data_IF_442098051277
#
_entry.id   IF_442098051277
#
_cell.length_a   1.000
_cell.length_b   1.000
_cell.length_c   1.000
_cell.angle_alpha   90.00
_cell.angle_beta   90.00
_cell.angle_gamma   90.00
#
_symmetry.space_group_name_H-M   'P 1'
#
loop_
_entity.id
_entity.type
_entity.pdbx_description
1 polymer ?
#
# COMPACT_ATOMS: atom_id res chain seq x y z
N UNK A 1 69.28 -20.00 -1.01
CA UNK A 1 68.53 -21.39 -1.13
C UNK A 1 67.16 -21.30 -2.12
N UNK A 2 66.64 -21.79 -2.95
CA UNK A 2 65.59 -21.35 -3.54
C UNK A 2 64.64 -21.88 -2.49
N UNK A 3 63.00 -21.55 -2.28
CA UNK A 3 62.09 -22.05 -1.43
C UNK A 3 61.55 -22.22 -2.59
N UNK A 4 61.32 -23.51 -3.08
CA UNK A 4 60.76 -24.16 -4.33
C UNK A 4 58.68 -24.05 -4.48
N UNK A 5 58.29 -23.30 -2.70
CA UNK A 5 57.00 -23.03 -2.95
C UNK A 5 56.49 -21.76 -3.04
N UNK A 6 57.27 -20.80 -2.68
CA UNK A 6 57.69 -19.16 -2.65
C UNK A 6 57.65 -19.26 -4.86
N UNK A 7 58.41 -19.28 -5.19
CA UNK A 7 58.77 -19.49 -6.93
C UNK A 7 57.48 -20.68 -7.58
N UNK A 8 57.06 -21.40 -7.27
CA UNK A 8 56.01 -22.32 -7.76
C UNK A 8 54.80 -21.61 -7.70
N UNK A 9 54.34 -20.56 -6.27
CA UNK A 9 52.95 -19.62 -6.35
C UNK A 9 53.75 -18.56 -7.26
N UNK A 10 54.51 -18.00 -7.42
CA UNK A 10 54.84 -16.69 -8.18
C UNK A 10 54.49 -16.95 -9.47
N UNK A 11 55.15 -17.97 -10.13
CA UNK A 11 54.90 -18.55 -11.45
C UNK A 11 53.59 -18.77 -12.15
N UNK A 12 53.08 -19.74 -11.28
CA UNK A 12 51.64 -20.18 -11.61
C UNK A 12 50.58 -19.27 -10.95
N UNK A 13 50.43 -17.79 -10.26
CA UNK A 13 49.47 -17.01 -10.25
C UNK A 13 50.63 -15.78 -11.80
N UNK A 14 51.69 -16.00 -12.12
CA UNK A 14 51.89 -14.94 -13.61
C UNK A 14 50.79 -16.09 -14.64
N UNK A 15 50.97 -16.69 -14.82
CA UNK A 15 50.14 -17.74 -15.65
C UNK A 15 48.88 -17.61 -15.87
N UNK A 16 48.06 -16.92 -14.58
CA UNK A 16 46.50 -17.06 -14.55
C UNK A 16 45.98 -15.76 -14.64
N UNK A 17 47.61 -14.37 -14.02
CA UNK A 17 46.76 -12.85 -13.58
C UNK A 17 46.44 -12.32 -14.92
N UNK A 18 46.93 -12.48 -16.34
CA UNK A 18 46.00 -12.03 -17.34
C UNK A 18 44.57 -12.27 -17.89
N UNK A 19 44.34 -13.56 -17.61
CA UNK A 19 42.59 -14.48 -17.97
C UNK A 19 42.05 -14.18 -16.23
N UNK A 20 42.67 -14.21 -15.21
CA UNK A 20 41.62 -14.13 -13.82
C UNK A 20 41.26 -12.14 -13.67
N UNK A 21 42.24 -11.32 -14.41
CA UNK A 21 42.11 -9.89 -14.56
C UNK A 21 41.14 -9.70 -15.49
N UNK A 22 41.04 -10.32 -16.91
CA UNK A 22 40.14 -9.86 -17.48
C UNK A 22 39.21 -10.74 -17.63
N UNK A 23 38.60 -11.92 -16.75
CA UNK A 23 37.45 -12.59 -16.42
C UNK A 23 36.76 -11.58 -15.50
N UNK A 24 37.66 -10.99 -14.62
CA UNK A 24 36.90 -9.94 -13.30
C UNK A 24 36.32 -8.70 -13.70
N UNK A 25 37.59 -8.14 -14.56
CA UNK A 25 37.02 -6.96 -15.26
C UNK A 25 35.38 -7.33 -15.89
N UNK A 26 34.93 -8.03 -16.67
CA UNK A 26 33.83 -8.69 -16.99
C UNK A 26 32.89 -8.91 -16.18
N UNK A 27 33.22 -9.60 -14.88
CA UNK A 27 32.19 -9.60 -14.06
C UNK A 27 32.09 -8.31 -13.56
N UNK A 28 32.58 -7.51 -13.38
CA UNK A 28 32.78 -6.15 -12.55
C UNK A 28 31.57 -5.26 -13.87
N UNK A 29 31.62 -5.34 -14.97
CA UNK A 29 31.20 -5.04 -16.06
C UNK A 29 30.12 -5.13 -15.98
N UNK A 30 29.51 -6.29 -15.96
CA UNK A 30 28.22 -7.63 -16.44
C UNK A 30 27.49 -7.05 -14.78
N UNK A 31 27.80 -6.85 -14.10
CA UNK A 31 27.72 -6.44 -12.99
C UNK A 31 26.94 -5.42 -12.59
N UNK A 32 27.64 -4.33 -13.03
CA UNK A 32 27.10 -2.85 -13.22
C UNK A 32 26.29 -2.85 -14.43
N UNK A 33 26.23 -3.50 -15.16
CA UNK A 33 24.87 -3.06 -15.99
C UNK A 33 23.32 -3.70 -15.84
N UNK A 34 23.81 -4.98 -14.96
CA UNK A 34 22.63 -5.69 -14.44
C UNK A 34 21.89 -4.83 -13.21
N UNK A 35 22.79 -4.33 -12.41
CA UNK A 35 22.25 -3.33 -11.38
C UNK A 35 22.05 -2.08 -11.69
N UNK A 36 22.06 -1.69 -12.96
CA UNK A 36 21.62 -0.30 -13.99
C UNK A 36 20.18 -0.76 -14.16
N UNK A 37 20.46 -1.58 -15.27
CA UNK A 37 18.93 -1.95 -15.39
C UNK A 37 17.97 -2.08 -14.60
N UNK A 38 18.65 -3.36 -13.22
CA UNK A 38 17.35 -3.49 -12.57
C UNK A 38 17.13 -2.01 -11.90
N UNK A 39 17.76 -0.96 -11.44
CA UNK A 39 17.29 0.38 -11.08
C UNK A 39 16.19 1.26 -11.87
N UNK A 40 16.53 1.11 -12.91
CA UNK A 40 15.84 1.33 -14.61
C UNK A 40 14.49 0.99 -13.95
N UNK A 41 14.26 -0.82 -14.08
CA UNK A 41 13.44 -1.45 -13.78
C UNK A 41 12.41 -0.98 -12.59
N UNK A 42 13.07 -0.67 -11.41
CA UNK A 42 12.50 -0.51 -10.06
C UNK A 42 11.68 1.04 -10.08
N UNK A 43 12.27 1.93 -11.42
CA UNK A 43 11.73 3.05 -11.68
C UNK A 43 10.32 3.06 -12.39
N UNK A 44 10.46 2.42 -13.54
CA UNK A 44 9.69 1.90 -14.34
C UNK A 44 8.42 1.31 -13.60
N UNK A 45 8.16 -0.10 -12.83
CA UNK A 45 7.34 -0.17 -11.89
C UNK A 45 7.14 0.79 -11.03
N UNK A 46 7.62 1.65 -10.16
CA UNK A 46 7.40 2.91 -9.84
C UNK A 46 6.17 3.52 -10.33
N UNK A 47 6.92 3.92 -11.67
CA UNK A 47 5.66 4.69 -12.55
C UNK A 47 4.75 3.80 -12.61
N UNK A 48 4.39 2.52 -12.88
CA UNK A 48 3.20 1.44 -13.35
C UNK A 48 1.75 1.75 -12.46
N UNK A 49 2.79 1.71 -10.88
CA UNK A 49 1.88 2.24 -9.79
C UNK A 49 1.16 2.85 -9.79
N UNK A 50 2.01 4.61 -10.08
CA UNK A 50 1.70 5.94 -10.50
C UNK A 50 0.53 5.73 -11.47
N UNK A 51 0.58 5.20 -12.08
CA UNK A 51 -0.53 5.14 -13.34
C UNK A 51 -1.72 4.84 -12.91
N UNK A 52 -1.47 3.38 -12.35
CA UNK A 52 -2.37 2.27 -11.80
C UNK A 52 -3.33 3.07 -11.17
N UNK A 53 -2.79 4.12 -10.26
CA UNK A 53 -3.58 5.04 -9.17
C UNK A 53 -4.54 6.21 -9.81
N UNK A 54 -3.98 6.37 -10.80
CA UNK A 54 -4.76 7.42 -12.04
C UNK A 54 -5.59 6.73 -12.50
N UNK A 55 -5.55 5.48 -13.29
CA UNK A 55 -6.39 4.68 -14.44
C UNK A 55 -7.53 3.69 -13.23
N UNK A 56 -7.32 3.31 -12.26
CA UNK A 56 -7.55 2.59 -11.28
C UNK A 56 -9.27 2.64 -11.74
N UNK A 57 -10.22 2.15 -10.93
CA UNK A 57 -11.73 2.45 -10.97
C UNK A 57 -11.90 3.34 -9.73
N UNK A 58 -13.35 4.20 -9.97
CA UNK A 58 -13.49 5.42 -9.28
C UNK A 58 -12.30 6.74 -9.11
N UNK A 59 -11.33 6.17 -10.18
CA UNK A 59 -10.15 7.28 -9.90
C UNK A 59 -10.36 8.31 -10.55
N UNK A 60 -10.00 9.29 -10.22
CA UNK A 60 -9.61 10.46 -11.38
C UNK A 60 -8.89 11.16 -11.55
N UNK A 61 -8.12 11.70 -13.08
CA UNK A 61 -7.21 12.74 -12.79
C UNK A 61 -7.33 14.04 -12.44
N UNK A 62 -8.58 14.66 -12.86
CA UNK A 62 -8.91 15.89 -11.76
C UNK A 62 -9.61 15.96 -10.48
N UNK A 63 -9.67 16.54 -10.01
CA UNK A 63 -9.28 16.49 -8.09
C UNK A 63 -11.22 17.65 -7.84
N UNK A 64 -11.60 17.26 -6.91
CA UNK A 64 -13.06 18.02 -6.45
C UNK A 64 -12.35 18.27 -4.74
N UNK A 65 -12.83 19.51 -4.47
CA UNK A 65 -13.25 19.62 -3.12
C UNK A 65 -14.63 19.74 -2.75
N UNK A 66 -14.61 18.79 -1.38
CA UNK A 66 -15.94 19.96 -1.03
C UNK A 66 -15.31 20.49 0.59
N UNK A 67 -15.87 21.99 0.82
CA UNK A 67 -15.37 22.50 2.61
C UNK A 67 -16.57 22.56 2.68
N UNK A 68 -16.85 22.84 4.48
CA UNK A 68 -18.31 23.21 4.85
C UNK A 68 -17.56 24.39 5.89
N UNK A 69 -18.98 25.17 5.74
CA UNK A 69 -18.60 26.27 6.74
C UNK A 69 -18.21 26.31 8.27
N UNK A 70 -18.56 24.57 8.65
CA UNK A 70 -18.26 24.74 10.07
C UNK A 70 -18.00 22.97 9.93
N UNK A 71 -16.95 22.79 10.57
CA UNK A 71 -16.58 20.99 10.17
C UNK A 71 -17.19 20.67 11.33
N UNK A 72 -17.71 21.23 12.86
CA UNK A 72 -18.05 20.50 13.66
C UNK A 72 -18.98 20.08 13.92
N UNK A 73 -20.36 20.30 13.06
CA UNK A 73 -20.90 20.23 12.44
C UNK A 73 -21.13 18.87 11.98
N UNK A 74 -20.67 19.11 10.63
CA UNK A 74 -20.39 18.14 9.44
C UNK A 74 -18.94 18.41 8.56
N UNK A 75 -18.78 17.17 8.09
CA UNK A 75 -17.55 17.30 6.52
C UNK A 75 -18.12 16.82 5.49
N UNK A 76 -17.56 17.42 3.94
CA UNK A 76 -18.31 16.65 2.66
C UNK A 76 -16.40 16.29 2.11
N UNK A 77 -17.16 15.77 1.13
CA UNK A 77 -15.64 14.87 0.73
C UNK A 77 -16.44 14.72 -0.50
N UNK A 78 -15.86 15.28 -1.31
CA UNK A 78 -16.16 15.54 -2.67
C UNK A 78 -15.53 14.10 -3.99
N UNK A 79 -16.49 13.20 -4.27
CA UNK A 79 -16.27 12.17 -4.95
C UNK A 79 -15.55 12.68 -6.80
N UNK A 80 -14.93 11.66 -7.47
CA UNK A 80 -14.42 12.15 -9.04
C UNK A 80 -15.56 12.61 -9.60
N UNK A 81 -16.94 12.39 -9.50
CA UNK A 81 -18.00 12.91 -10.20
C UNK A 81 -19.28 13.84 -9.12
N UNK A 82 -18.50 14.79 -8.56
CA UNK A 82 -18.61 15.99 -7.62
C UNK A 82 -19.02 16.84 -8.41
N UNK A 83 -20.19 17.80 -8.69
CA UNK A 83 -20.33 18.62 -9.31
C UNK A 83 -20.48 19.70 -8.82
N UNK A 84 -19.93 21.14 -9.12
CA UNK A 84 -19.29 22.22 -8.61
C UNK A 84 -20.58 22.81 -8.14
N UNK A 85 -20.71 23.14 -6.95
CA UNK A 85 -22.00 23.79 -6.46
C UNK A 85 -21.98 24.18 -4.89
N UNK A 86 -23.44 24.97 -4.39
CA UNK A 86 -23.04 25.73 -3.45
C UNK A 86 -24.29 25.02 -2.75
N UNK A 87 -24.52 24.05 -1.48
CA UNK A 87 -25.41 23.90 -1.05
C UNK A 87 -25.50 24.16 -0.15
N UNK A 88 -26.99 24.03 0.83
CA UNK A 88 -26.91 24.18 2.64
C UNK A 88 -27.47 23.01 2.77
N UNK A 89 -26.93 22.54 4.57
CA UNK A 89 -27.21 21.32 5.11
C UNK A 89 -27.45 21.51 6.71
N UNK A 90 -28.65 21.04 7.09
CA UNK A 90 -29.28 21.51 7.65
C UNK A 90 -28.97 19.37 8.88
N UNK A 91 -28.09 20.01 9.82
CA UNK A 91 -28.67 18.64 10.24
C UNK A 91 -29.42 18.14 11.47
N UNK A 92 -29.96 17.79 11.68
CA UNK A 92 -31.14 17.28 12.02
C UNK A 92 -31.10 16.12 13.62
N UNK A 93 -30.61 15.13 13.24
CA UNK A 93 -30.04 14.14 13.91
C UNK A 93 -28.98 12.76 13.62
N UNK A 94 -28.51 12.17 14.70
CA UNK A 94 -26.88 11.78 14.43
C UNK A 94 -27.79 10.02 14.31
N UNK A 95 -27.28 9.65 14.04
CA UNK A 95 -27.01 7.64 13.72
C UNK A 95 -26.77 7.50 15.27
N UNK A 96 -27.54 6.86 16.11
CA UNK A 96 -27.22 5.89 17.46
C UNK A 96 -27.59 4.76 17.61
N UNK A 97 -26.65 3.81 17.89
CA UNK A 97 -26.70 2.06 18.40
C UNK A 97 -27.98 2.58 19.41
N UNK A 98 -28.36 1.26 19.52
CA UNK A 98 -29.02 0.71 21.00
C UNK A 98 -28.39 0.79 22.15
N UNK A 99 -29.37 1.01 22.83
CA UNK A 99 -28.53 0.43 24.49
C UNK A 99 -29.38 0.29 25.22
N UNK A 100 -29.67 -1.23 26.03
CA UNK A 100 -30.16 -1.20 27.07
C UNK A 100 -29.99 -1.74 28.34
N UNK A 101 -30.32 -1.15 29.61
CA UNK A 101 -29.78 -1.28 30.39
C UNK A 101 -31.05 -2.36 31.60
N UNK A 102 -30.08 -3.66 32.29
CA UNK A 102 -31.28 -4.40 33.29
C UNK A 102 -31.29 -3.76 34.69
N UNK A 103 -32.82 -4.36 34.87
CA UNK A 103 -32.87 -3.43 35.98
C UNK A 103 -32.49 -5.17 37.04
N UNK A 104 -31.48 -5.16 37.51
CA UNK A 104 -31.93 -6.63 38.88
C UNK A 104 -32.13 -6.29 39.88
N UNK A 105 -32.44 -7.56 40.62
CA UNK A 105 -32.61 -7.54 42.09
C UNK A 105 -31.54 -6.70 43.23
N UNK A 106 -32.00 -5.84 44.18
CA UNK A 106 -31.15 -5.59 45.15
C UNK A 106 -30.63 -6.19 45.49
N UNK A 107 -29.00 -5.79 45.63
CA UNK A 107 -27.92 -6.56 46.19
C UNK A 107 -27.29 -7.71 45.15
N UNK A 108 -27.51 -7.67 44.21
CA UNK A 108 -26.77 -8.27 43.20
C UNK A 108 -25.69 -7.90 42.78
N UNK A 109 -24.65 -8.59 43.15
CA UNK A 109 -23.02 -8.49 42.74
C UNK A 109 -22.62 -9.25 41.15
N UNK A 110 -21.93 -8.64 40.78
CA UNK A 110 -20.92 -9.53 39.84
C UNK A 110 -20.82 -10.87 40.08
N UNK A 111 -20.40 -11.30 41.16
CA UNK A 111 -20.53 -12.99 41.56
C UNK A 111 -21.74 -13.52 42.33
N UNK A 112 -22.93 -12.66 41.86
CA UNK A 112 -24.17 -13.58 41.88
C UNK A 112 -23.87 -14.59 41.01
N UNK A 113 -24.92 -15.47 40.80
CA UNK A 113 -25.00 -16.83 40.12
C UNK A 113 -26.56 -16.48 39.85
N UNK A 114 -26.31 -16.61 38.10
CA UNK A 114 -27.30 -16.65 37.13
C UNK A 114 -27.70 -17.87 37.13
N UNK A 115 -28.83 -18.56 36.37
CA UNK A 115 -29.39 -20.12 36.23
C UNK A 115 -28.43 -20.51 35.12
N UNK A 116 -27.92 -21.70 35.94
CA UNK A 116 -26.93 -22.78 34.86
C UNK A 116 -27.79 -23.69 33.93
N UNK A 117 -29.38 -22.90 33.68
CA UNK A 117 -29.90 -23.89 32.25
C UNK A 117 -30.78 -22.72 32.14
N UNK A 118 -31.29 -23.02 30.69
CA UNK A 118 -32.16 -22.12 29.62
C UNK A 118 -31.44 -21.70 28.98
N UNK A 119 -32.06 -20.67 27.79
CA UNK A 119 -31.65 -20.27 26.80
C UNK A 119 -31.75 -18.53 26.76
N UNK A 120 -30.67 -17.74 26.46
CA UNK A 120 -30.71 -16.05 26.66
C UNK A 120 -30.73 -16.10 24.97
N UNK A 121 -31.71 -15.30 24.09
CA UNK A 121 -31.88 -14.86 23.05
C UNK A 121 -31.51 -13.30 23.06
N UNK A 122 -30.89 -12.99 21.66
CA UNK A 122 -30.27 -11.67 21.55
C UNK A 122 -30.79 -11.31 19.88
N UNK A 123 -31.35 -10.37 19.76
CA UNK A 123 -31.58 -10.28 17.84
C UNK A 123 -31.29 -8.67 18.07
N UNK A 124 -30.63 -8.42 16.78
CA UNK A 124 -30.20 -7.12 15.87
C UNK A 124 -30.64 -7.13 14.57
N UNK A 125 -31.27 -6.08 14.32
CA UNK A 125 -31.26 -6.28 13.06
C UNK A 125 -32.20 -7.04 12.64
N UNK A 126 -33.18 -8.06 12.81
CA UNK A 126 -33.71 -9.31 12.11
C UNK A 126 -33.06 -10.30 12.30
N UNK A 127 -32.14 -10.16 12.61
CA UNK A 127 -30.63 -11.28 13.01
C UNK A 127 -30.72 -11.95 14.49
N UNK A 128 -30.47 -13.05 14.76
CA UNK A 128 -30.70 -13.58 16.11
C UNK A 128 -29.39 -15.07 16.60
N UNK A 129 -28.86 -14.61 17.70
CA UNK A 129 -28.17 -15.46 18.36
C UNK A 129 -28.00 -15.86 20.02
N UNK A 130 -27.98 -16.90 19.99
CA UNK A 130 -27.76 -17.65 21.45
C UNK A 130 -27.31 -18.01 22.10
N UNK A 131 -27.17 -17.76 23.52
CA UNK A 131 -26.31 -18.39 24.64
C UNK A 131 -26.88 -19.36 25.14
N UNK A 132 -26.38 -20.58 25.06
CA UNK A 132 -26.86 -21.52 26.13
C UNK A 132 -26.35 -21.41 27.48
N UNK A 133 -27.07 -21.26 28.23
CA UNK A 133 -26.50 -20.92 29.84
C UNK A 133 -25.97 -22.57 30.28
N UNK A 134 -26.18 -23.19 30.12
CA UNK A 134 -25.80 -24.83 30.37
C UNK A 134 -24.24 -25.07 30.17
N UNK A 135 -23.81 -24.19 29.02
CA UNK A 135 -22.33 -24.21 27.91
C UNK A 135 -21.52 -22.98 28.16
N UNK A 136 -22.21 -22.01 28.69
CA UNK A 136 -21.52 -20.83 29.23
C UNK A 136 -21.25 -20.74 30.57
N UNK A 137 -21.23 -22.01 31.45
CA UNK A 137 -20.49 -22.41 32.79
C UNK A 137 -19.22 -23.36 32.18
N UNK A 138 -18.13 -22.31 32.06
CA UNK A 138 -16.66 -22.78 31.30
C UNK A 138 -16.15 -23.85 32.30
N UNK A 139 -16.15 -23.64 33.74
CA UNK A 139 -15.78 -24.14 34.84
C UNK A 139 -15.86 -25.58 34.95
N UNK A 140 -17.26 -25.49 34.50
CA UNK A 140 -18.23 -27.24 35.03
C UNK A 140 -18.53 -27.26 36.08
N UNK A 141 -19.07 -26.19 37.13
CA UNK A 141 -19.12 -26.54 38.42
C UNK A 141 -20.68 -26.38 38.77
N UNK A 142 -21.53 -26.11 37.41
CA UNK A 142 -23.00 -25.86 37.58
C UNK A 142 -23.13 -24.08 38.23
N UNK A 143 -22.32 -23.68 38.33
CA UNK A 143 -22.03 -21.60 38.97
C UNK A 143 -22.47 -20.98 37.72
N UNK A 144 -23.36 -20.44 37.23
CA UNK A 144 -23.05 -19.23 36.14
C UNK A 144 -22.84 -17.67 36.71
N UNK A 145 -21.36 -16.70 36.90
CA UNK A 145 -21.75 -15.56 37.29
C UNK A 145 -22.76 -14.64 36.28
N UNK A 146 -22.68 -13.58 36.57
CA UNK A 146 -23.07 -12.60 36.01
C UNK A 146 -22.02 -11.95 34.70
N UNK A 147 -20.75 -12.50 35.58
CA UNK A 147 -19.02 -11.88 34.89
C UNK A 147 -19.08 -12.79 33.68
N UNK A 148 -19.09 -14.12 34.05
CA UNK A 148 -18.83 -15.20 32.75
C UNK A 148 -20.50 -15.30 31.76
N UNK A 149 -21.24 -14.63 32.43
CA UNK A 149 -22.56 -14.48 31.03
C UNK A 149 -22.08 -13.69 30.41
N UNK A 150 -21.59 -12.21 30.92
CA UNK A 150 -21.26 -11.21 29.96
C UNK A 150 -20.19 -11.51 28.74
N UNK A 151 -19.20 -12.87 29.48
CA UNK A 151 -17.73 -13.31 28.45
C UNK A 151 -18.68 -13.92 27.65
N UNK A 152 -19.74 -15.17 27.96
CA UNK A 152 -20.41 -15.77 27.27
C UNK A 152 -20.75 -15.21 26.05
N UNK A 153 -21.57 -13.99 26.45
CA UNK A 153 -22.39 -13.37 25.45
C UNK A 153 -21.23 -12.30 24.62
N UNK A 154 -20.29 -12.20 25.17
CA UNK A 154 -19.10 -11.28 23.74
C UNK A 154 -18.61 -12.13 22.82
N UNK A 155 -17.76 -13.35 23.79
CA UNK A 155 -17.09 -14.27 22.84
C UNK A 155 -18.00 -15.81 22.44
N UNK A 156 -19.63 -15.45 21.85
CA UNK A 156 -20.57 -16.33 21.20
C UNK A 156 -19.90 -16.11 19.97
N UNK A 157 -19.70 -17.58 19.61
CA UNK A 157 -19.53 -17.26 18.17
C UNK A 157 -20.31 -17.19 16.74
N UNK A 158 -21.59 -17.31 17.39
CA UNK A 158 -22.50 -16.57 16.16
C UNK A 158 -23.18 -14.72 16.46
N UNK A 159 -21.96 -14.31 17.62
CA UNK A 159 -22.92 -12.84 17.98
C UNK A 159 -22.95 -12.19 16.38
N UNK A 160 -24.01 -11.74 16.70
CA UNK A 160 -24.75 -10.90 15.49
C UNK A 160 -24.16 -9.31 15.78
N UNK A 161 -23.62 -8.77 16.69
CA UNK A 161 -23.24 -6.98 16.71
C UNK A 161 -23.95 -7.02 18.56
N UNK A 162 -24.24 -8.21 19.09
CA UNK A 162 -24.77 -7.47 20.69
C UNK A 162 -23.56 -7.21 21.71
N UNK A 163 -23.07 -6.63 22.16
CA UNK A 163 -21.94 -6.23 23.23
C UNK A 163 -22.74 -6.43 24.56
N UNK A 164 -22.09 -6.88 25.62
CA UNK A 164 -22.15 -7.54 27.18
C UNK A 164 -21.63 -6.55 27.89
N UNK A 165 -21.83 -5.80 29.02
CA UNK A 165 -20.86 -5.42 29.96
C UNK A 165 -21.74 -5.30 30.89
N UNK A 166 -20.64 -5.34 32.77
CA UNK A 166 -21.47 -4.97 33.77
C UNK A 166 -20.94 -3.54 34.22
N UNK A 167 -22.32 -2.85 34.62
CA UNK A 167 -22.05 -1.69 35.58
C UNK A 167 -22.93 -0.75 36.74
N UNK A 168 -21.75 -0.41 37.37
CA UNK A 168 -22.77 -0.31 38.73
C UNK A 168 -23.10 1.21 38.73
N UNK A 169 -24.38 1.22 38.67
CA UNK A 169 -25.37 2.62 39.08
C UNK A 169 -26.02 2.85 40.26
N UNK A 170 -25.41 4.00 41.23
CA UNK A 170 -25.55 3.86 42.91
C UNK A 170 -25.68 2.59 43.49
N UNK A 171 -24.28 2.23 43.54
CA UNK A 171 -23.89 0.97 44.12
C UNK A 171 -25.22 -0.17 43.71
N UNK A 172 -25.93 -0.34 42.64
CA UNK A 172 -26.56 -1.62 42.36
C UNK A 172 -25.41 -1.63 40.69
N UNK A 173 -25.64 -3.16 40.40
CA UNK A 173 -24.90 -3.60 39.45
C UNK A 173 -26.31 -4.34 38.17
N UNK A 174 -25.44 -3.64 36.98
CA UNK A 174 -26.85 -3.89 35.72
C UNK A 174 -25.62 -4.35 34.94
N UNK A 175 -26.85 -5.24 33.82
CA UNK A 175 -26.20 -5.73 32.76
C UNK A 175 -26.53 -4.90 31.41
N UNK A 176 -25.69 -3.95 30.88
CA UNK A 176 -25.36 -2.94 29.82
C UNK A 176 -25.46 -3.71 28.31
N UNK A 177 -26.65 -3.74 27.72
CA UNK A 177 -26.44 -4.16 26.71
C UNK A 177 -26.21 -3.02 25.62
N UNK A 178 -25.09 -2.91 24.35
CA UNK A 178 -25.01 -2.36 23.43
C UNK A 178 -25.06 -3.13 21.81
N UNK A 179 -25.57 -2.72 21.14
CA UNK A 179 -25.45 -2.65 19.53
C UNK A 179 -24.17 -2.15 19.00
N UNK A 180 -23.64 -2.83 18.34
CA UNK A 180 -22.27 -2.61 17.57
C UNK A 180 -22.45 -1.51 16.34
N UNK A 181 -23.94 -1.57 15.67
CA UNK A 181 -23.89 -0.33 14.67
C UNK A 181 -25.14 0.79 14.99
N UNK A 182 -25.27 1.61 14.33
CA UNK A 182 -26.03 2.69 14.37
C UNK A 182 -27.04 2.63 13.09
N UNK A 183 -28.38 2.99 13.43
CA UNK A 183 -29.32 3.07 12.82
C UNK A 183 -30.62 2.17 13.32
N UNK A 184 -31.71 2.93 13.18
CA UNK A 184 -33.28 2.39 13.40
C UNK A 184 -33.67 0.83 13.33
N UNK A 185 -32.97 0.43 12.74
CA UNK A 185 -32.93 -1.55 12.02
C UNK A 185 -32.31 -1.84 13.22
N UNK A 186 -31.16 -1.53 13.80
CA UNK A 186 -29.99 -1.95 14.64
C UNK A 186 -30.61 -1.68 16.22
N UNK A 187 -32.00 -2.18 16.58
CA UNK A 187 -32.57 -1.88 17.76
C UNK A 187 -32.58 -3.41 18.32
N UNK A 188 -31.73 -3.42 19.74
CA UNK A 188 -31.38 -4.70 20.33
C UNK A 188 -32.70 -5.09 20.88
N UNK A 189 -33.26 -6.61 20.94
CA UNK A 189 -34.15 -7.32 21.76
C UNK A 189 -33.51 -8.48 22.74
N UNK A 190 -33.68 -8.39 23.69
CA UNK A 190 -33.66 -9.53 24.47
C UNK A 190 -34.49 -10.14 24.99
N UNK A 191 -34.13 -11.78 25.45
CA UNK A 191 -35.24 -12.21 26.12
C UNK A 191 -34.32 -13.69 26.46
N UNK A 192 -34.67 -14.35 27.61
CA UNK A 192 -34.45 -15.41 28.18
C UNK A 192 -35.72 -16.60 28.78
N UNK A 193 -35.32 -17.84 28.31
CA UNK A 193 -36.27 -18.83 28.69
C UNK A 193 -35.75 -19.52 29.79
N UNK A 194 -35.49 -19.53 30.94
CA UNK A 194 -34.90 -20.06 32.02
C UNK A 194 -36.25 -20.89 32.72
N UNK A 195 -35.30 -21.58 33.97
CA UNK A 195 -36.44 -21.82 35.37
C UNK A 195 -36.69 -21.01 36.24
N UNK A 196 -36.34 -19.76 35.66
CA UNK A 196 -36.42 -18.55 37.16
C UNK A 196 -36.59 -17.17 36.46
N UNK A 197 -38.01 -17.56 36.78
CA UNK A 197 -39.21 -15.90 36.46
C UNK A 197 -37.92 -15.05 36.50
N UNK A 198 -37.44 -14.62 37.90
CA UNK A 198 -36.82 -13.29 37.75
C UNK A 198 -35.92 -12.91 37.01
N UNK A 199 -34.81 -13.61 36.83
CA UNK A 199 -34.20 -13.93 36.11
C UNK A 199 -34.56 -13.47 34.38
N UNK A 200 -35.73 -14.18 33.64
CA UNK A 200 -36.64 -13.99 32.43
C UNK A 200 -37.48 -12.45 32.60
N UNK A 201 -37.84 -12.23 33.87
CA UNK A 201 -38.56 -10.96 32.98
C UNK A 201 -37.33 -9.60 33.35
N UNK A 202 -35.97 -9.88 33.82
CA UNK A 202 -34.88 -8.86 34.07
C UNK A 202 -34.17 -8.93 32.64
N UNK A 203 -34.40 -10.08 32.06
CA UNK A 203 -33.69 -10.41 30.66
C UNK A 203 -34.68 -9.94 29.62
N UNK A 204 -35.48 -9.77 29.65
CA UNK A 204 -36.47 -9.19 28.84
C UNK A 204 -36.23 -7.53 28.32
N UNK A 205 -35.96 -7.91 27.11
CA UNK A 205 -35.77 -6.11 26.84
C UNK A 205 -36.92 -4.91 27.00
N UNK A 206 -38.32 -5.50 27.19
CA UNK A 206 -39.25 -4.44 27.11
C UNK A 206 -39.45 -4.00 28.90
N UNK A 207 -38.65 -4.48 29.79
CA UNK A 207 -38.64 -4.58 31.29
C UNK A 207 -36.95 -4.02 31.54
N UNK A 208 -36.40 -3.50 30.03
CA UNK A 208 -34.64 -3.01 30.48
C UNK A 208 -35.23 -1.49 30.46
N UNK A 209 -34.53 -0.80 30.57
CA UNK A 209 -33.90 0.38 30.74
C UNK A 209 -33.00 1.04 29.36
N UNK A 210 -34.16 1.62 28.13
CA UNK A 210 -33.64 2.42 27.08
C UNK A 210 -32.59 3.50 27.20
N UNK A 211 -31.20 3.03 27.42
CA UNK A 211 -30.03 4.29 27.59
C UNK A 211 -30.30 5.42 26.73
N UNK A 212 -29.91 4.73 25.00
CA UNK A 212 -29.87 5.07 24.14
C UNK A 212 -30.85 4.32 22.74
N UNK A 213 -32.06 4.92 22.29
CA UNK A 213 -32.80 4.41 21.16
C UNK A 213 -31.73 4.42 20.18
N UNK A 214 -31.91 3.37 19.44
CA UNK A 214 -31.38 3.24 17.75
C UNK A 214 -32.40 3.98 17.15
N UNK A 215 -31.78 4.96 16.15
CA UNK A 215 -32.30 5.79 14.72
C UNK A 215 -31.19 6.13 13.82
N UNK A 216 -31.56 6.53 13.10
CA UNK A 216 -30.73 6.66 11.48
C UNK A 216 -30.13 8.14 11.57
N UNK A 217 -29.16 8.66 10.78
CA UNK A 217 -28.75 9.80 10.95
C UNK A 217 -29.94 10.75 9.96
N UNK A 218 -30.37 12.17 10.01
CA UNK A 218 -30.87 12.94 9.27
C UNK A 218 -30.26 13.87 8.76
N UNK A 219 -30.29 14.43 7.55
CA UNK A 219 -30.08 15.81 7.15
C UNK A 219 -30.82 16.26 5.99
N UNK A 220 -30.83 17.59 6.23
CA UNK A 220 -31.76 18.22 4.96
C UNK A 220 -30.93 18.64 4.22
N UNK A 221 -30.94 19.08 3.09
CA UNK A 221 -30.32 19.52 2.29
C UNK A 221 -31.47 20.64 1.46
N UNK A 222 -30.96 21.91 2.13
CA UNK A 222 -31.71 23.38 2.39
C UNK A 222 -32.60 23.39 3.62
N UNK A 223 -33.58 23.65 3.68
CA UNK A 223 -34.13 24.28 4.96
C UNK A 223 -34.69 22.79 5.92
N UNK A 224 -34.69 23.09 6.89
CA UNK A 224 -35.34 21.68 8.08
C UNK A 224 -36.97 21.86 7.43
N UNK A 225 -37.13 20.68 7.40
CA UNK A 225 -38.68 20.51 7.29
C UNK A 225 -39.29 20.68 5.86
N UNK A 226 -38.18 21.48 5.00
CA UNK A 226 -38.58 21.86 3.63
C UNK A 226 -38.07 20.89 2.61
N UNK A 227 -36.59 21.34 2.58
CA UNK A 227 -35.51 20.38 1.76
C UNK A 227 -36.04 18.91 1.36
N UNK A 228 -34.80 18.51 0.92
CA UNK A 228 -34.32 16.67 0.79
C UNK A 228 -34.51 16.57 1.93
N UNK A 229 -35.04 15.38 2.44
CA UNK A 229 -34.74 14.85 3.57
C UNK A 229 -33.53 13.81 3.30
N UNK A 230 -32.26 13.62 3.69
CA UNK A 230 -31.48 12.63 3.61
C UNK A 230 -31.03 11.74 4.69
N UNK A 231 -31.55 10.27 4.93
CA UNK A 231 -31.24 9.38 5.83
C UNK A 231 -30.88 8.35 5.61
N UNK A 232 -29.88 8.09 6.57
CA UNK A 232 -28.91 6.71 6.72
C UNK A 232 -28.77 6.15 8.11
N UNK A 233 -28.32 4.87 8.35
CA UNK A 233 -28.04 4.34 9.41
C UNK A 233 -27.37 4.59 10.04
N UNK A 234 -25.81 5.03 9.27
CA UNK A 234 -24.92 5.69 9.46
C UNK A 234 -24.96 7.15 9.39
N UNK A 235 -23.60 7.68 10.07
CA UNK A 235 -23.64 9.47 10.25
C UNK A 235 -22.08 9.68 9.13
N UNK A 236 -21.53 8.70 8.47
CA UNK A 236 -21.06 8.08 7.33
C UNK A 236 -22.79 8.43 5.91
N UNK A 237 -22.94 9.09 5.13
CA UNK A 237 -23.84 8.97 4.09
C UNK A 237 -22.52 8.80 2.66
N UNK A 238 -22.66 7.93 2.33
CA UNK A 238 -21.64 7.76 0.92
C UNK A 238 -23.05 8.10 0.19
N UNK A 239 -22.59 9.18 -1.58
CA UNK A 239 -22.51 9.23 -2.54
C UNK A 239 -23.88 9.93 -2.80
N UNK A 240 -24.28 10.82 -1.72
CA UNK A 240 -25.81 11.72 -0.80
C UNK A 240 -26.47 12.44 -2.17
N UNK A 241 -25.47 12.99 -2.54
CA UNK A 241 -25.68 14.15 -3.19
C UNK A 241 -24.59 14.59 -4.59
N UNK A 242 -24.84 14.28 -6.17
CA UNK A 242 -23.68 14.32 -6.81
C UNK A 242 -22.29 13.73 -6.59
N UNK A 243 -22.62 12.81 -5.82
CA UNK A 243 -21.59 11.95 -5.81
C UNK A 243 -20.21 12.77 -4.37
N UNK A 244 -20.84 13.34 -3.52
CA UNK A 244 -20.22 13.90 -2.41
C UNK A 244 -20.73 12.68 -1.06
N UNK A 245 -19.90 12.48 -0.43
CA UNK A 245 -19.60 11.87 0.89
C UNK A 245 -19.86 12.89 1.90
N UNK A 246 -20.73 12.69 2.75
CA UNK A 246 -21.04 13.18 4.06
C UNK A 246 -20.87 12.46 5.57
N UNK A 247 -19.74 13.28 6.30
CA UNK A 247 -19.94 12.83 7.70
C UNK A 247 -20.23 13.55 8.44
N UNK A 248 -21.46 13.19 9.22
CA UNK A 248 -22.41 13.77 10.10
C UNK A 248 -21.57 14.47 11.69
N UNK A 249 -21.20 15.03 12.40
CA UNK A 249 -21.02 14.86 13.60
C UNK A 249 -21.60 15.73 14.60
N UNK A 250 -22.50 16.25 14.76
CA UNK A 250 -23.28 17.45 15.53
C UNK A 250 -24.45 17.99 14.92
N UNK A 251 -26.08 17.47 15.68
CA UNK A 251 -27.15 18.07 15.32
C UNK A 251 -27.34 20.05 15.38
N UNK A 252 -28.45 20.11 14.92
CA UNK A 252 -28.56 21.40 14.65
C UNK A 252 -29.64 21.92 15.55
N UNK A 253 -30.12 23.15 16.33
CA UNK A 253 -31.40 23.45 17.05
C UNK A 253 -32.13 23.16 16.12
N UNK A 254 -33.49 23.26 15.56
CA UNK A 254 -34.23 23.46 15.23
C UNK A 254 -34.87 24.86 14.77
N UNK A 255 -34.61 25.46 13.72
CA UNK A 255 -34.72 26.54 13.60
C UNK A 255 -33.54 27.42 13.33
N UNK A 256 -32.34 26.70 13.36
CA UNK A 256 -30.74 27.45 13.04
C UNK A 256 -30.79 27.32 11.70
N UNK A 257 -29.96 28.18 10.96
CA UNK A 257 -29.40 27.75 9.34
C UNK A 257 -28.49 26.50 9.80
N UNK A 258 -28.76 25.89 8.34
CA UNK A 258 -27.64 24.71 8.21
C UNK A 258 -26.12 24.81 8.33
N UNK A 259 -25.23 24.65 7.26
CA UNK A 259 -24.32 24.48 7.30
C UNK A 259 -23.78 24.36 5.74
N UNK A 260 -22.77 25.33 4.98
CA UNK A 260 -23.03 26.02 3.75
C UNK A 260 -22.05 25.04 3.12
N UNK A 261 -22.25 23.96 2.21
CA UNK A 261 -20.95 22.98 1.28
C UNK A 261 -20.95 23.97 -0.26
N UNK A 262 -19.48 23.94 0.00
CA UNK A 262 -19.30 24.39 -1.38
C UNK A 262 -18.23 23.19 -1.94
N UNK A 263 -19.14 22.72 -3.06
CA UNK A 263 -18.02 22.06 -3.96
C UNK A 263 -17.51 22.80 -5.29
N UNK A 264 -16.06 22.68 -5.38
CA UNK A 264 -15.24 23.38 -6.28
C UNK A 264 -14.38 22.55 -6.90
N UNK A 265 -13.85 22.67 -7.83
CA UNK A 265 -12.63 21.68 -8.42
C UNK A 265 -11.09 21.94 -7.34
N UNK A 266 -10.70 20.88 -7.06
CA UNK A 266 -9.34 21.11 -6.56
C UNK A 266 -8.19 21.09 -6.84
N UNK A 267 -8.23 22.23 -7.07
CA UNK A 267 -6.85 22.69 -7.83
C UNK A 267 -5.70 22.23 -7.91
N UNK A 268 -5.25 22.60 -6.24
CA UNK A 268 -4.25 21.70 -5.76
C UNK A 268 -3.49 20.69 -5.71
N UNK A 269 -4.98 19.68 -5.40
CA UNK A 269 -4.88 18.05 -5.82
C UNK A 269 -5.23 17.14 -7.03
N UNK A 270 -5.60 18.28 -8.14
CA UNK A 270 -4.99 18.11 -9.34
C UNK A 270 -3.82 18.46 -9.86
N UNK A 271 -3.21 19.54 -9.08
CA UNK A 271 -1.63 19.84 -9.91
C UNK A 271 -0.60 18.90 -8.79
N UNK A 272 -1.14 18.32 -7.47
CA UNK A 272 -0.09 17.40 -6.91
C UNK A 272 -0.21 15.83 -7.87
N UNK A 273 -1.61 15.74 -8.11
CA UNK A 273 -1.57 14.62 -9.27
C UNK A 273 -0.88 14.28 -10.19
N UNK A 274 -0.36 15.98 -11.10
CA UNK A 274 0.35 15.72 -12.49
C UNK A 274 1.27 16.01 -12.06
N UNK A 275 1.92 16.91 -11.41
CA UNK A 275 3.32 16.63 -10.27
C UNK A 275 4.06 15.58 -10.01
N UNK A 276 2.94 14.62 -9.67
CA UNK A 276 3.43 12.94 -8.99
C UNK A 276 3.62 12.51 -10.27
N UNK A 277 2.69 12.64 -11.41
CA UNK A 277 3.05 11.81 -13.28
C UNK A 277 4.44 12.57 -13.31
N UNK A 278 4.59 13.74 -13.54
CA UNK A 278 6.03 14.42 -14.04
C UNK A 278 7.52 14.07 -13.56
N UNK A 279 7.32 14.22 -11.60
CA UNK A 279 8.25 13.34 -10.78
C UNK A 279 8.50 12.18 -10.79
N UNK A 280 8.02 11.15 -11.27
CA UNK A 280 8.21 9.82 -11.46
C UNK A 280 8.89 9.86 -13.07
N UNK A 281 8.16 10.82 -14.32
CA UNK A 281 8.75 10.64 -15.42
C UNK A 281 10.30 10.53 -15.28
N UNK A 282 10.67 12.16 -14.61
CA UNK A 282 12.17 12.51 -14.11
C UNK A 282 12.55 11.81 -13.59
N UNK A 283 12.49 11.14 -12.56
CA UNK A 283 13.20 9.92 -11.95
C UNK A 283 13.78 8.77 -12.50
N UNK A 284 12.72 8.00 -13.74
CA UNK A 284 12.87 7.77 -14.54
C UNK A 284 14.22 8.10 -15.66
N UNK A 285 14.03 9.22 -16.43
CA UNK A 285 14.72 10.11 -17.32
C UNK A 285 16.39 9.91 -16.47
N UNK A 286 16.21 10.83 -15.17
CA UNK A 286 17.77 11.06 -14.70
C UNK A 286 18.71 9.80 -14.26
N UNK A 287 18.12 8.88 -13.48
CA UNK A 287 18.50 7.66 -13.39
C UNK A 287 18.85 6.71 -14.84
N UNK A 288 18.07 6.79 -16.15
CA UNK A 288 18.64 6.81 -17.29
C UNK A 288 20.22 7.26 -17.32
N UNK A 289 20.00 8.73 -17.50
CA UNK A 289 21.10 9.73 -17.91
C UNK A 289 22.43 9.02 -16.87
N UNK A 290 21.89 9.24 -15.55
CA UNK A 290 22.72 8.50 -14.59
C UNK A 290 23.96 7.34 -15.45
N UNK A 291 23.07 6.60 -15.74
CA UNK A 291 23.89 5.16 -16.08
C UNK A 291 24.27 5.13 -17.45
N UNK A 292 23.65 5.76 -18.58
CA UNK A 292 24.02 6.15 -20.06
C UNK A 292 24.64 7.50 -19.92
N UNK A 293 25.10 8.02 -19.27
CA UNK A 293 26.79 9.25 -19.40
C UNK A 293 27.68 8.37 -19.90
N UNK A 294 27.99 9.49 -20.66
CA UNK A 294 29.54 9.17 -22.34
C UNK A 294 30.18 8.56 -21.09
N UNK A 295 30.44 9.54 -20.35
CA UNK A 295 31.29 10.23 -19.06
C UNK A 295 32.57 11.19 -19.59
N UNK A 296 33.13 12.14 -18.90
CA UNK A 296 33.99 13.38 -19.60
C UNK A 296 35.05 13.59 -18.97
N UNK A 297 35.70 14.78 -19.58
CA UNK A 297 37.35 15.04 -19.23
C UNK A 297 37.07 15.99 -17.84
N UNK A 298 36.10 15.98 -17.78
CA UNK A 298 35.94 16.87 -16.17
C UNK A 298 35.25 16.48 -14.87
N UNK A 299 35.33 15.01 -15.03
CA UNK A 299 35.18 14.22 -13.79
C UNK A 299 33.92 13.20 -13.97
N UNK A 300 32.87 13.15 -14.93
CA UNK A 300 31.83 12.64 -14.77
C UNK A 300 32.51 11.19 -15.62
N UNK A 301 32.30 9.75 -14.80
CA UNK A 301 32.41 8.69 -14.66
C UNK A 301 31.39 8.59 -16.14
N UNK A 302 31.86 7.48 -16.82
CA UNK A 302 30.96 6.58 -17.93
C UNK A 302 30.31 5.53 -17.36
N UNK A 303 29.03 5.67 -17.59
CA UNK A 303 28.16 5.20 -16.89
C UNK A 303 27.92 3.38 -17.60
N UNK A 304 27.60 2.45 -17.07
CA UNK A 304 27.58 1.29 -17.07
C UNK A 304 26.60 0.60 -18.03
N UNK A 305 25.78 1.84 -18.69
CA UNK A 305 24.81 1.40 -19.68
C UNK A 305 24.93 2.52 -21.07
N UNK A 306 26.43 3.23 -20.82
CA UNK A 306 26.64 4.35 -22.04
C UNK A 306 26.48 4.16 -23.19
N UNK A 307 26.51 2.99 -23.50
CA UNK A 307 26.23 2.54 -25.12
C UNK A 307 25.44 1.61 -25.52
N UNK A 308 24.23 1.60 -24.43
CA UNK A 308 23.01 0.36 -24.53
C UNK A 308 21.88 1.40 -25.37
N UNK A 309 21.45 0.71 -26.06
CA UNK A 309 20.34 1.40 -27.25
C UNK A 309 19.14 1.21 -26.42
N UNK A 310 18.68 0.64 -25.07
CA UNK A 310 17.60 0.47 -24.98
C UNK A 310 17.07 1.20 -24.11
N UNK A 311 18.15 1.99 -23.38
CA UNK A 311 17.98 3.10 -22.32
C UNK A 311 17.31 4.37 -23.42
N UNK A 312 17.98 4.52 -24.38
CA UNK A 312 16.98 5.89 -25.52
C UNK A 312 16.53 5.33 -25.75
N UNK A 313 15.82 4.18 -25.98
CA UNK A 313 14.61 3.80 -26.62
C UNK A 313 13.57 3.51 -25.75
N UNK A 314 14.02 3.37 -24.38
CA UNK A 314 12.84 3.85 -22.96
C UNK A 314 12.57 5.46 -23.24
N UNK A 315 13.64 6.19 -23.05
CA UNK A 315 13.35 7.81 -23.54
C UNK A 315 12.15 8.20 -24.55
N UNK A 316 12.80 7.72 -25.67
CA UNK A 316 12.28 8.03 -26.50
C UNK A 316 10.72 7.06 -26.75
N UNK A 317 10.22 6.31 -26.58
CA UNK A 317 9.02 5.77 -26.13
C UNK A 317 8.37 6.93 -25.02
N UNK A 318 8.48 6.86 -24.31
CA UNK A 318 7.71 7.66 -22.87
C UNK A 318 7.58 8.73 -23.29
N UNK A 319 8.83 9.59 -24.12
CA UNK A 319 8.65 10.88 -24.46
C UNK A 319 7.91 11.09 -25.57
N UNK A 320 7.09 9.94 -26.56
CA UNK A 320 6.74 10.07 -27.67
C UNK A 320 5.44 10.05 -27.46
N UNK A 321 4.99 9.55 -26.13
CA UNK A 321 3.09 9.53 -25.46
C UNK A 321 2.96 11.14 -25.39
N UNK A 322 4.07 11.74 -24.53
CA UNK A 322 3.39 12.96 -24.12
C UNK A 322 3.50 13.58 -25.48
N UNK A 323 3.81 13.72 -26.60
CA UNK A 323 4.30 14.31 -27.83
C UNK A 323 3.03 13.98 -28.81
N UNK A 324 2.01 13.25 -28.38
CA UNK A 324 1.16 12.58 -28.91
C UNK A 324 -0.14 13.59 -28.70
N UNK A 325 -1.19 13.31 -29.37
CA UNK A 325 -2.79 14.10 -29.81
C UNK A 325 -3.61 12.93 -29.08
N UNK A 326 -4.84 13.37 -28.27
CA UNK A 326 -5.19 12.23 -27.66
C UNK A 326 -6.87 13.26 -27.65
N UNK A 327 -7.72 13.02 -28.51
CA UNK A 327 -8.93 13.69 -28.86
C UNK A 327 -8.87 14.86 -29.43
N UNK A 328 -8.02 15.13 -30.29
CA UNK A 328 -7.68 16.60 -30.90
C UNK A 328 -7.10 17.38 -29.84
N UNK A 329 -6.48 16.75 -28.74
CA UNK A 329 -5.57 18.04 -27.98
C UNK A 329 -4.50 17.37 -27.62
N UNK A 330 -3.31 18.07 -27.37
CA UNK A 330 -1.90 18.19 -27.63
C UNK A 330 -1.71 17.84 -26.13
N UNK A 331 -0.67 17.13 -25.00
CA UNK A 331 -0.39 17.38 -23.91
C UNK A 331 0.28 19.20 -23.02
N UNK A 332 0.68 19.35 -24.50
CA UNK A 332 0.92 20.56 -24.31
C UNK A 332 -0.08 21.95 -24.08
N UNK A 333 -1.28 21.77 -24.28
CA UNK A 333 -2.58 22.21 -24.57
C UNK A 333 -3.02 22.04 -22.79
N UNK A 334 -2.41 21.07 -21.85
CA UNK A 334 -2.94 20.26 -21.16
C UNK A 334 -1.79 20.67 -20.09
N UNK A 335 -1.08 21.33 -20.59
CA UNK A 335 -0.03 21.86 -20.02
C UNK A 335 1.81 21.46 -18.98
N UNK A 336 1.77 20.31 -20.34
CA UNK A 336 3.10 19.50 -20.05
C UNK A 336 4.21 20.07 -20.77
N UNK A 337 5.23 20.64 -20.27
CA UNK A 337 6.35 20.84 -21.29
C UNK A 337 7.32 19.95 -21.25
N UNK A 338 8.27 19.30 -22.29
CA UNK A 338 9.93 19.54 -22.31
C UNK A 338 10.78 20.86 -21.94
N UNK A 339 11.35 20.78 -21.47
CA UNK A 339 12.60 21.50 -21.58
C UNK A 339 13.79 20.59 -22.31
N UNK A 340 14.91 21.56 -23.08
CA UNK A 340 15.65 21.25 -23.67
C UNK A 340 16.45 20.50 -22.86
N UNK A 341 17.05 20.05 -21.88
CA UNK A 341 17.24 18.93 -21.29
C UNK A 341 16.34 17.68 -21.64
N UNK A 342 15.03 17.29 -21.97
CA UNK A 342 14.30 16.47 -22.03
C UNK A 342 13.66 16.29 -20.33
N UNK A 343 13.72 17.14 -19.52
CA UNK A 343 13.30 17.08 -18.45
C UNK A 343 11.70 17.47 -18.64
N UNK A 344 10.55 16.76 -18.05
CA UNK A 344 9.14 17.03 -18.10
C UNK A 344 8.69 18.21 -16.83
N UNK A 345 8.13 19.43 -17.13
CA UNK A 345 7.59 19.78 -16.33
C UNK A 345 5.64 19.67 -16.33
N UNK A 346 4.91 20.36 -15.58
CA UNK A 346 3.55 20.81 -15.30
C UNK A 346 3.18 21.94 -15.21
N UNK A 347 2.61 22.49 -15.89
CA UNK A 347 2.12 24.10 -15.66
C UNK A 347 0.66 24.08 -15.49
N UNK A 348 0.02 24.55 -13.92
CA UNK A 348 -1.27 24.38 -13.81
C UNK A 348 -1.62 25.44 -13.93
N UNK A 349 -1.20 26.50 -14.30
CA UNK A 349 -2.04 27.53 -15.25
C UNK A 349 -3.05 27.48 -16.41
N UNK A 350 -1.35 27.18 -17.19
CA UNK A 350 -2.24 26.67 -18.82
C UNK A 350 -3.03 25.50 -18.67
N UNK A 351 -3.06 24.55 -17.48
CA UNK A 351 -3.89 23.42 -17.31
C UNK A 351 -5.39 24.00 -17.20
N UNK A 352 -5.19 24.85 -15.75
CA UNK A 352 -6.59 25.57 -15.88
C UNK A 352 -7.43 26.75 -16.68
N UNK A 353 -6.45 26.99 -17.44
CA UNK A 353 -6.70 27.90 -18.38
C UNK A 353 -7.76 26.67 -19.50
N UNK A 354 -7.24 26.11 -19.86
CA UNK A 354 -7.54 24.79 -20.63
C UNK A 354 -9.18 24.46 -20.03
N UNK A 355 -9.23 23.97 -18.80
CA UNK A 355 -10.48 23.43 -18.24
C UNK A 355 -11.60 24.20 -18.15
N UNK A 356 -11.51 25.77 -17.98
CA UNK A 356 -12.73 27.05 -18.51
C UNK A 356 -12.65 27.34 -19.78
N UNK A 357 -11.92 27.07 -20.76
CA UNK A 357 -11.80 27.54 -22.28
C UNK A 357 -12.48 26.13 -22.93
N UNK A 358 -12.25 25.09 -23.18
CA UNK A 358 -12.27 23.52 -23.41
C UNK A 358 -14.00 22.96 -23.10
N UNK A 359 -14.55 22.30 -24.33
CA UNK A 359 -16.17 21.47 -23.99
C UNK A 359 -14.95 20.19 -23.49
N UNK A 360 -13.89 19.90 -23.70
CA UNK A 360 -13.37 18.47 -23.93
C UNK A 360 -12.88 17.91 -22.83
N UNK A 361 -13.45 16.25 -22.80
CA UNK A 361 -13.33 15.97 -21.56
C UNK A 361 -12.31 15.23 -21.33
N UNK A 362 -11.49 15.80 -20.08
CA UNK A 362 -9.90 15.79 -19.72
C UNK A 362 -10.04 14.29 -19.02
N UNK A 363 -11.33 13.77 -18.14
CA UNK A 363 -11.09 12.23 -17.73
C UNK A 363 -10.87 11.09 -19.23
N UNK A 364 -11.55 11.45 -20.28
CA UNK A 364 -11.57 10.77 -21.20
C UNK A 364 -10.27 10.62 -21.85
N UNK A 365 -9.82 11.87 -22.42
CA UNK A 365 -8.54 12.06 -22.48
C UNK A 365 -7.32 11.61 -21.49
N UNK A 366 -7.46 11.69 -20.46
CA UNK A 366 -6.45 10.71 -19.81
C UNK A 366 -6.63 9.32 -19.50
N UNK A 367 -7.94 8.91 -19.28
CA UNK A 367 -8.37 7.43 -18.59
C UNK A 367 -8.92 6.92 -19.42
N UNK A 368 -9.56 7.13 -21.05
CA UNK A 368 -10.20 6.62 -22.39
C UNK A 368 -9.50 5.03 -22.42
N UNK A 369 -9.99 4.44 -23.30
CA UNK A 369 -9.29 3.24 -23.68
C UNK A 369 -8.34 3.55 -24.80
N UNK A 370 -7.42 3.18 -25.00
CA UNK A 370 -6.45 3.72 -25.61
C UNK A 370 -5.93 5.12 -25.54
N UNK A 371 -6.15 5.97 -24.87
CA UNK A 371 -5.62 7.31 -24.76
C UNK A 371 -4.41 7.55 -23.48
N UNK A 372 -3.74 8.45 -22.94
CA UNK A 372 -3.04 9.00 -22.44
C UNK A 372 -2.34 8.13 -21.59
N UNK A 373 -3.21 7.40 -20.29
CA UNK A 373 -2.05 6.65 -19.42
C UNK A 373 -2.58 5.34 -19.28
N UNK A 374 -3.16 5.11 -20.56
CA UNK A 374 -3.30 3.31 -21.44
C UNK A 374 -1.81 3.44 -22.10
N UNK A 375 -1.49 4.35 -23.58
CA UNK A 375 -0.34 4.15 -23.85
C UNK A 375 0.74 4.33 -23.37
N UNK A 376 0.91 5.08 -22.52
CA UNK A 376 1.88 5.03 -21.27
C UNK A 376 2.31 4.14 -20.74
N UNK A 377 0.89 3.17 -19.92
CA UNK A 377 1.07 2.02 -19.39
C UNK A 377 1.85 0.66 -20.41
N UNK A 378 1.37 1.15 -21.62
CA UNK A 378 1.25 -0.30 -22.87
C UNK A 378 3.12 0.04 -23.16
N UNK A 379 3.69 1.14 -23.19
CA UNK A 379 5.15 1.72 -23.52
C UNK A 379 6.00 1.12 -22.30
N UNK A 380 5.56 1.07 -20.99
CA UNK A 380 5.86 0.67 -19.91
C UNK A 380 6.40 -0.39 -19.48
N UNK A 381 5.04 -1.31 -20.19
CA UNK A 381 5.19 -3.07 -19.73
C UNK A 381 6.05 -3.46 -20.89
N UNK A 382 6.35 -2.99 -22.49
CA UNK A 382 6.96 -3.41 -23.41
C UNK A 382 8.70 -3.62 -22.41
N UNK A 383 9.02 -3.18 -21.47
CA UNK A 383 10.62 -2.79 -20.54
C UNK A 383 10.16 -3.65 -19.55
N UNK A 384 9.06 -3.34 -18.60
CA UNK A 384 9.45 -3.80 -17.49
C UNK A 384 8.31 -5.03 -17.23
N UNK A 385 7.76 -5.15 -18.07
CA UNK A 385 6.76 -6.89 -17.94
C UNK A 385 7.46 -7.79 -17.02
N UNK A 386 6.68 -8.66 -16.33
CA UNK A 386 7.35 -9.31 -15.49
C UNK A 386 7.39 -10.80 -16.07
N UNK A 387 6.69 -11.03 -16.68
CA UNK A 387 7.12 -12.02 -17.85
C UNK A 387 7.71 -12.26 -18.99
N UNK A 388 7.59 -10.78 -19.79
CA UNK A 388 8.60 -10.46 -21.48
C UNK A 388 9.09 -9.47 -21.69
N UNK A 389 8.91 -8.66 -20.46
CA UNK A 389 9.60 -7.41 -20.58
C UNK A 389 11.05 -7.49 -21.03
N UNK A 390 11.77 -6.28 -21.82
CA UNK A 390 12.68 -6.21 -22.56
C UNK A 390 13.92 -6.18 -21.62
N UNK A 391 13.51 -5.60 -20.55
CA UNK A 391 15.16 -5.84 -19.26
C UNK A 391 14.91 -6.91 -18.73
N UNK A 392 14.04 -7.21 -18.21
CA UNK A 392 13.78 -8.79 -17.51
C UNK A 392 14.82 -9.46 -18.19
N UNK A 393 14.66 -9.92 -19.41
CA UNK A 393 15.28 -10.89 -20.62
C UNK A 393 16.67 -10.68 -21.11
N UNK A 394 17.17 -9.24 -20.47
CA UNK A 394 19.02 -8.43 -20.81
C UNK A 394 18.92 -8.93 -19.25
N UNK A 395 18.31 -8.55 -18.43
CA UNK A 395 18.77 -9.32 -16.84
C UNK A 395 19.31 -10.75 -16.62
N UNK A 396 18.32 -11.37 -17.53
CA UNK A 396 18.58 -12.76 -17.37
C UNK A 396 19.54 -13.26 -18.29
N UNK A 397 20.19 -12.75 -19.50
CA UNK A 397 20.76 -12.74 -20.37
C UNK A 397 22.02 -12.64 -19.55
N UNK A 398 22.42 -11.22 -18.88
CA UNK A 398 24.05 -10.73 -18.21
C UNK A 398 24.15 -11.71 -17.39
N UNK A 399 23.10 -12.41 -16.50
CA UNK A 399 23.09 -13.51 -15.48
C UNK A 399 23.47 -14.82 -16.19
N UNK A 400 23.16 -15.15 -17.09
CA UNK A 400 24.01 -16.36 -17.98
C UNK A 400 25.26 -16.02 -18.04
N UNK A 401 25.34 -14.81 -18.50
CA UNK A 401 26.47 -14.14 -19.13
C UNK A 401 27.78 -14.64 -17.55
N UNK A 402 27.18 -14.06 -16.94
CA UNK A 402 27.90 -14.05 -15.49
C UNK A 402 28.08 -15.48 -15.14
N UNK A 403 27.25 -16.26 -15.12
CA UNK A 403 27.59 -17.70 -14.77
C UNK A 403 28.81 -18.72 -15.80
N UNK A 404 28.64 -18.21 -16.78
CA UNK A 404 29.98 -18.20 -17.84
C UNK A 404 31.27 -17.77 -17.28
N UNK A 405 31.70 -16.97 -16.70
CA UNK A 405 32.62 -15.81 -16.78
C UNK A 405 33.01 -16.91 -15.14
N UNK A 406 31.93 -17.42 -14.53
CA UNK A 406 31.99 -17.90 -13.05
C UNK A 406 32.63 -19.30 -13.23
N UNK A 407 31.67 -20.00 -14.19
CA UNK A 407 32.90 -21.44 -14.63
C UNK A 407 34.00 -21.39 -14.76
N UNK A 408 34.05 -20.08 -15.64
CA UNK A 408 35.83 -20.06 -16.11
C UNK A 408 36.69 -19.64 -15.53
N UNK A 409 36.62 -19.02 -14.27
CA UNK A 409 37.33 -18.35 -13.50
C UNK A 409 37.48 -19.95 -12.54
N UNK A 410 36.39 -20.92 -12.41
CA UNK A 410 36.90 -22.30 -11.37
C UNK A 410 37.88 -23.20 -12.81
N UNK A 411 37.27 -23.24 -13.60
CA UNK A 411 38.54 -23.72 -14.74
C UNK A 411 39.86 -22.97 -14.81
N UNK A 412 40.09 -21.76 -14.38
CA UNK A 412 41.69 -21.52 -14.32
C UNK A 412 41.88 -21.89 -12.85
N UNK A 413 41.06 -21.65 -11.79
CA UNK A 413 41.84 -22.27 -10.51
C UNK A 413 42.38 -23.54 -10.35
N UNK A 414 41.43 -24.47 -11.43
CA UNK A 414 42.62 -25.73 -11.81
C UNK A 414 43.58 -25.71 -12.39
N UNK A 415 43.51 -24.88 -13.27
CA UNK A 415 45.10 -24.57 -14.11
C UNK A 415 46.22 -23.97 -13.30
N UNK A 416 45.62 -22.96 -12.36
CA UNK A 416 46.88 -22.34 -11.61
C UNK A 416 47.24 -23.71 -10.35
N UNK A 417 46.33 -24.90 -10.13
CA UNK A 417 47.26 -25.65 -9.08
C UNK A 417 47.50 -26.72 -10.35
N UNK A 418 47.10 -26.94 -11.41
CA UNK A 418 48.24 -27.31 -12.21
C UNK A 418 49.64 -26.63 -12.22
N UNK A 419 49.62 -25.91 -12.66
CA UNK A 419 50.91 -25.06 -13.13
C UNK A 419 51.68 -25.36 -11.81
N UNK A 420 51.13 -24.49 -10.71
CA UNK A 420 51.56 -24.68 -9.33
C UNK A 420 52.21 -26.18 -8.76
N UNK A 421 51.70 -27.40 -9.17
CA UNK A 421 51.58 -28.83 -8.88
C UNK A 421 53.32 -28.77 -9.54
N UNK A 422 53.03 -28.39 -11.14
CA UNK A 422 54.12 -28.60 -11.88
C UNK A 422 55.36 -27.87 -11.47
N UNK A 423 55.44 -26.50 -11.15
CA UNK A 423 55.99 -25.68 -10.77
C UNK A 423 57.01 -26.49 -9.07
N UNK A 424 55.77 -26.62 -8.69
CA UNK A 424 56.37 -27.15 -7.59
C UNK A 424 57.48 -28.31 -7.30
N UNK A 425 57.04 -29.20 -7.97
CA UNK A 425 57.93 -30.42 -8.30
C UNK A 425 59.35 -29.99 -9.51
N UNK A 426 59.11 -28.97 -10.39
CA UNK A 426 60.63 -28.74 -10.77
C UNK A 426 61.21 -28.04 -9.47
N UNK A 427 61.11 -27.03 -8.85
CA UNK A 427 61.88 -26.12 -8.02
C UNK A 427 62.33 -27.14 -6.77
N UNK A 428 61.34 -28.10 -6.53
CA UNK A 428 62.15 -29.16 -5.37
C UNK A 428 62.95 -30.01 -5.94
N UNK A 429 63.05 -30.12 -7.45
CA UNK A 429 64.01 -31.15 -7.79
C UNK A 429 65.61 -30.34 -7.71
N UNK A 430 65.10 -28.98 -8.28
CA UNK A 430 66.43 -28.07 -8.48
C UNK A 430 66.70 -27.69 -7.28
N UNK A 431 65.89 -27.38 -5.92
CA UNK A 431 66.30 -27.41 -4.45
C UNK A 431 67.76 -28.86 -4.05
N UNK A 432 66.93 -29.69 -4.25
CA UNK A 432 67.98 -31.45 -4.49
C UNK A 432 69.46 -31.32 -5.12
N UNK A 433 68.95 -31.00 -6.44
CA UNK A 433 70.22 -30.75 -7.16
C UNK A 433 71.14 -29.84 -6.79
N UNK A 434 70.80 -28.58 -6.39
CA UNK A 434 71.79 -27.39 -5.37
C UNK A 434 72.16 -27.97 -4.12
N UNK A 435 71.26 -29.09 -3.46
CA UNK A 435 72.18 -29.63 -2.41
C UNK A 435 73.32 -30.41 -2.42
N UNK A 436 73.15 -31.34 -3.41
CA UNK A 436 73.64 -32.59 -3.94
C UNK A 436 74.95 -31.77 -4.46
N UNK A 437 75.28 -30.58 -5.49
CA UNK A 437 76.08 -30.05 -5.47
C UNK A 437 77.45 -29.16 -4.83
N UNK A 438 76.04 -28.65 -3.53
CA UNK A 438 76.88 -27.84 -2.52
C UNK A 438 77.84 -28.95 -1.50
N UNK A 439 77.26 -30.04 -1.82
CA UNK A 439 77.67 -31.32 -1.36
C UNK A 439 78.89 -31.72 -1.92
N UNK A 440 78.53 -32.14 -3.08
CA UNK A 440 80.23 -32.43 -3.73
C UNK A 440 81.33 -31.37 -4.07
N UNK A 441 80.60 -30.11 -4.00
CA UNK A 441 81.75 -28.77 -3.76
C UNK A 441 82.51 -28.71 -2.46
N UNK A 442 81.51 -28.91 -1.51
CA UNK A 442 82.28 -28.80 -0.24
C UNK A 442 83.11 -30.45 0.24
N UNK A 443 82.77 -31.25 -0.47
CA UNK A 443 83.96 -32.42 -0.81
C UNK A 443 85.11 -31.94 -0.92
N UNK A 444 85.06 -31.37 -2.48
CA UNK A 444 85.65 -31.38 -2.88
C UNK A 444 86.44 -30.18 -2.56
N UNK A 445 86.32 -28.85 -1.56
CA UNK A 445 87.14 -28.03 -1.16
C UNK A 445 88.02 -28.74 0.27
N UNK A 446 87.28 -29.80 0.64
CA UNK A 446 88.43 -30.11 1.88
C UNK A 446 89.63 -30.95 1.62
N UNK A 447 89.95 -31.06 0.15
CA UNK A 447 90.75 -32.10 -0.43
C UNK A 447 91.34 -30.72 -1.00
#
# INVERSE_FOLDING_TARGET
MIDPVSMATQLASWEVYPFETSANLRLKELSGKRSALSSINTELSAFNRTLENLSGYNKTVTKNSATSSDEDFLTAKAGAKAQAGNYQLFVEQLAQHHQLATQLPSGTTQDSFVPASGVLTMNINGESFTVDLAVADKVGNGELSYLDLVTAINNAPDNTGVSASLVISNGQIQLLFSGDKTGAENSVSISSSTADSVFDTAMNSNNMTELLKSQDAIAWLGVENSGLKLQNSSNEMEGVFSGVDLTLKKAHQSGEAGETIIIDADKQGTKDVMDALVKQYNKIASTIDKYSATGNTEGQSRGALASDPTTRSIKNSLRGVFQQTFDGITMGELGFEFSRDGTLSFDGDTFEAFQKTSTADIEEIFRGEGMFLSQLQGKLDIYNDNSSGTIKNQIESIDIQKSRVDNKLESLDRKYENFYARYLKQYTSLSTLQTQMNNISTMFSQY
#
